data_IF_144068914880
#
_entry.id   IF_144068914880
#
_cell.length_a   1.000
_cell.length_b   1.000
_cell.length_c   1.000
_cell.angle_alpha   90.00
_cell.angle_beta   90.00
_cell.angle_gamma   90.00
#
_symmetry.space_group_name_H-M   'P 1'
#
loop_
_entity.id
_entity.type
_entity.pdbx_description
1 polymer ?
#
# COMPACT_ATOMS: atom_id res chain seq x y z
N UNK A 1 -1.69 -8.53 12.56
CA UNK A 1 -0.49 -7.78 13.08
C UNK A 1 -0.34 -6.48 12.51
N UNK A 2 -0.34 -6.01 11.03
CA UNK A 2 -0.05 -5.25 10.22
C UNK A 2 -1.10 -3.63 11.36
N UNK A 3 -2.53 -3.86 11.71
CA UNK A 3 -3.56 -2.78 12.39
C UNK A 3 -2.96 -2.47 13.56
N UNK A 4 -2.43 -3.00 14.54
CA UNK A 4 -1.68 -2.91 15.65
C UNK A 4 -0.28 -2.66 15.90
N UNK A 5 0.94 -2.57 14.77
CA UNK A 5 1.45 -2.03 14.37
C UNK A 5 1.64 -0.47 13.77
N UNK A 6 0.64 -0.46 12.87
CA UNK A 6 0.16 0.75 12.42
C UNK A 6 -0.27 1.71 13.76
N UNK A 7 -1.07 1.33 14.72
CA UNK A 7 -1.06 1.85 15.91
C UNK A 7 -0.25 2.47 16.29
N UNK A 8 0.82 1.42 16.79
CA UNK A 8 1.32 1.95 17.66
C UNK A 8 2.62 2.56 17.16
N UNK A 9 2.94 2.72 15.53
CA UNK A 9 4.06 3.84 14.58
C UNK A 9 3.10 5.34 14.73
N UNK A 10 1.96 4.92 14.84
CA UNK A 10 0.69 6.76 14.39
C UNK A 10 0.94 7.02 16.56
N UNK A 11 0.63 6.21 17.23
CA UNK A 11 1.15 7.15 18.67
C UNK A 11 2.31 7.47 19.30
N UNK A 12 3.66 6.61 18.51
CA UNK A 12 4.75 7.14 18.48
C UNK A 12 5.42 8.17 17.62
N UNK A 13 5.00 8.57 16.35
CA UNK A 13 5.34 9.14 15.78
C UNK A 13 4.47 10.65 15.56
N UNK A 14 3.53 10.29 16.54
CA UNK A 14 1.84 11.08 16.77
C UNK A 14 1.60 11.59 15.03
N UNK A 15 1.66 10.99 14.18
CA UNK A 15 0.90 10.92 13.45
C UNK A 15 -0.80 10.24 13.23
N UNK A 16 -1.87 10.85 12.24
CA UNK A 16 -2.84 10.54 12.14
C UNK A 16 -2.83 9.21 11.78
N UNK A 17 -4.00 8.45 12.17
CA UNK A 17 -4.08 7.15 11.42
C UNK A 17 -5.53 6.98 10.69
N UNK A 18 -5.46 6.28 9.83
CA UNK A 18 -6.39 6.02 8.87
C UNK A 18 -5.97 4.70 8.15
N UNK A 19 -7.45 3.86 8.02
CA UNK A 19 -7.84 2.79 7.81
C UNK A 19 -8.58 2.62 6.35
N UNK A 20 -8.66 4.24 5.50
CA UNK A 20 -9.30 4.60 4.74
C UNK A 20 -8.93 3.85 3.37
N UNK A 21 -7.74 3.12 2.74
CA UNK A 21 -7.97 2.74 1.97
C UNK A 21 -8.77 1.42 1.87
N UNK A 22 -9.44 1.29 0.93
CA UNK A 22 -10.22 0.02 0.36
C UNK A 22 -9.89 -0.63 -0.75
N UNK A 23 -9.75 -1.77 -0.84
CA UNK A 23 -10.15 -3.02 -1.78
C UNK A 23 -11.05 -2.64 -2.58
N UNK A 24 -11.18 -2.80 -3.59
CA UNK A 24 -12.69 -2.63 -4.60
C UNK A 24 -12.57 -3.83 -5.40
N UNK A 25 -11.66 -4.35 -5.76
CA UNK A 25 -11.83 -5.35 -7.01
C UNK A 25 -11.23 -6.67 -6.48
N UNK A 26 -11.74 -8.12 -6.51
CA UNK A 26 -11.29 -9.22 -6.44
C UNK A 26 -10.22 -9.37 -7.35
N UNK A 27 -8.53 -9.63 -7.00
CA UNK A 27 -7.87 -10.42 -7.11
C UNK A 27 -7.37 -11.40 -7.04
N UNK A 28 -6.45 -11.96 -7.89
CA UNK A 28 -5.86 -13.61 -7.72
C UNK A 28 -4.64 -13.08 -6.71
N UNK A 29 -4.16 -14.12 -5.91
CA UNK A 29 -3.04 -14.07 -4.51
C UNK A 29 -1.65 -13.87 -5.63
N UNK A 30 -1.10 -12.78 -5.58
CA UNK A 30 0.21 -11.98 -6.45
C UNK A 30 1.38 -13.44 -6.96
N UNK A 31 1.64 -13.90 -5.59
CA UNK A 31 2.22 -15.23 -5.84
C UNK A 31 2.05 -16.02 -6.86
N UNK A 32 0.47 -16.60 -7.72
CA UNK A 32 0.45 -16.95 -9.01
C UNK A 32 1.07 -16.60 -10.23
N UNK A 33 1.66 -15.46 -10.02
CA UNK A 33 1.95 -14.73 -11.29
C UNK A 33 3.32 -14.77 -11.24
N UNK A 34 4.02 -15.26 -12.26
CA UNK A 34 5.58 -15.49 -12.34
C UNK A 34 6.16 -13.95 -12.62
N UNK A 35 6.01 -13.30 -14.02
CA UNK A 35 5.91 -12.12 -14.34
C UNK A 35 5.33 -11.09 -13.83
N UNK A 36 6.23 -9.55 -13.55
CA UNK A 36 6.15 -8.16 -12.94
C UNK A 36 4.95 -7.52 -13.44
N UNK A 37 4.89 -7.87 -14.91
CA UNK A 37 3.59 -7.13 -15.56
C UNK A 37 2.28 -7.93 -14.74
N UNK A 38 2.06 -9.28 -15.08
CA UNK A 38 1.11 -9.70 -14.84
C UNK A 38 0.90 -9.05 -12.96
N UNK A 39 1.44 -9.77 -11.95
CA UNK A 39 1.78 -9.23 -10.47
C UNK A 39 1.20 -7.87 -11.00
N UNK A 40 1.44 -6.48 -11.24
CA UNK A 40 1.27 -5.50 -11.76
C UNK A 40 -0.41 -4.92 -12.30
N UNK A 41 -0.99 -5.54 -13.24
CA UNK A 41 -2.38 -6.08 -14.06
C UNK A 41 -3.28 -6.54 -12.95
N UNK A 42 -2.77 -7.65 -12.27
CA UNK A 42 -3.36 -8.01 -11.37
C UNK A 42 -3.99 -7.25 -9.99
N UNK A 43 -3.12 -6.14 -9.98
CA UNK A 43 -3.62 -5.07 -8.77
C UNK A 43 -4.08 -3.74 -9.37
N UNK A 44 -3.84 -3.26 -10.73
CA UNK A 44 -4.67 -2.26 -11.58
C UNK A 44 -5.82 -1.99 -11.18
N UNK A 45 -5.60 -0.81 -10.68
CA UNK A 45 -7.53 -0.24 -10.42
C UNK A 45 -8.22 -0.85 -8.79
N UNK A 46 -7.58 -1.87 -8.29
CA UNK A 46 -7.60 -2.81 -7.16
C UNK A 46 -8.58 -1.98 -5.80
N UNK A 47 -7.44 -0.87 -5.72
CA UNK A 47 -7.74 -0.11 -4.78
C UNK A 47 -8.38 1.25 -5.04
N UNK A 48 -9.03 2.34 -3.58
CA UNK A 48 -9.32 3.54 -3.50
C UNK A 48 -9.25 3.76 -2.23
N UNK A 49 -9.33 4.58 -1.82
CA UNK A 49 -9.77 5.82 -0.32
C UNK A 49 -10.90 6.13 -0.52
N UNK A 50 -11.60 6.65 0.96
CA UNK A 50 -12.56 7.39 0.97
C UNK A 50 -11.92 8.46 1.74
N UNK A 51 -10.98 8.64 2.40
CA UNK A 51 -10.01 9.52 3.37
C UNK A 51 -9.61 10.84 1.90
N UNK A 52 -9.67 12.11 2.40
CA UNK A 52 -8.90 13.41 1.93
C UNK A 52 -7.63 13.25 2.00
N UNK A 53 -6.81 13.24 0.94
CA UNK A 53 -5.71 12.69 1.13
C UNK A 53 -4.55 13.94 0.70
N UNK A 54 -5.40 14.99 0.09
CA UNK A 54 -4.91 16.22 -0.66
C UNK A 54 -4.07 16.78 -0.08
N UNK A 55 -2.53 17.39 -0.93
CA UNK A 55 -1.76 17.74 0.23
C UNK A 55 -0.89 17.21 1.25
N UNK A 56 -1.48 15.83 1.73
CA UNK A 56 -0.63 15.23 2.54
C UNK A 56 0.68 14.37 2.61
N UNK A 57 1.15 14.28 3.50
CA UNK A 57 2.46 13.51 3.17
C UNK A 57 2.06 12.18 4.19
N UNK A 58 2.24 10.99 3.58
CA UNK A 58 1.05 9.50 3.82
C UNK A 58 2.44 8.37 3.77
N UNK A 59 2.32 7.88 5.83
CA UNK A 59 3.20 6.87 5.81
C UNK A 59 2.25 5.71 5.46
N UNK A 60 2.41 4.67 4.43
CA UNK A 60 1.86 4.03 3.87
C UNK A 60 2.71 2.27 4.58
N UNK A 61 1.85 1.94 5.16
CA UNK A 61 1.91 0.26 6.42
C UNK A 61 1.34 -0.35 5.82
N UNK A 62 2.08 -1.51 5.66
CA UNK A 62 1.95 -2.79 5.13
C UNK A 62 3.12 -3.83 6.06
N UNK A 63 2.25 -5.08 5.85
CA UNK A 63 3.32 -6.22 6.27
C UNK A 63 4.68 -7.00 5.20
N UNK A 64 4.47 -6.99 4.45
CA UNK A 64 5.33 -7.58 3.31
C UNK A 64 5.84 -6.59 2.01
N UNK A 65 6.93 -6.59 1.63
CA UNK A 65 7.19 -5.95 0.64
C UNK A 65 7.62 -7.65 -0.38
N UNK A 66 6.80 -7.70 -1.54
CA UNK A 66 7.71 -8.89 -2.66
C UNK A 66 8.04 -8.12 -3.43
N UNK A 67 6.91 -8.23 -4.70
CA UNK A 67 7.74 -7.52 -6.05
C UNK A 67 6.88 -5.71 -5.81
N UNK A 68 6.36 -5.70 -5.25
CA UNK A 68 6.08 -3.89 -4.47
C UNK A 68 4.90 -3.88 -5.95
N UNK A 69 4.45 -4.33 -6.29
CA UNK A 69 3.11 -4.45 -7.19
C UNK A 69 1.70 -3.62 -6.26
N UNK A 70 1.30 -4.75 -5.38
CA UNK A 70 0.07 -3.72 -4.79
C UNK A 70 0.73 -2.09 -3.47
N UNK A 71 2.02 -1.65 -3.33
CA UNK A 71 2.62 -0.66 -2.62
C UNK A 71 2.20 0.14 -4.05
N UNK A 72 3.20 0.10 -5.15
CA UNK A 72 2.88 1.00 -5.87
C UNK A 72 1.72 1.49 -6.44
N UNK A 73 0.65 0.54 -6.66
CA UNK A 73 -1.14 0.51 -6.77
C UNK A 73 -1.13 1.31 -6.13
N UNK A 74 -1.40 1.19 -4.84
CA UNK A 74 -2.14 1.99 -3.93
C UNK A 74 -0.96 3.35 -3.30
N UNK A 75 0.65 3.94 -4.00
CA UNK A 75 0.93 4.57 -3.57
C UNK A 75 0.46 5.61 -4.90
N UNK A 76 0.89 5.18 -6.02
CA UNK A 76 -0.43 5.66 -7.44
C UNK A 76 -1.02 6.42 -7.26
N UNK A 77 -2.24 5.34 -6.93
CA UNK A 77 -4.18 5.92 -6.33
C UNK A 77 -3.54 6.91 -5.76
N UNK A 78 -3.17 7.20 -4.34
CA UNK A 78 -2.68 8.24 -3.34
C UNK A 78 -2.31 9.74 -3.85
N UNK A 79 -1.21 9.04 -5.05
CA UNK A 79 -0.95 10.79 -5.70
C UNK A 79 -1.73 11.32 -6.53
N UNK A 80 -2.19 10.08 -7.08
CA UNK A 80 -3.15 10.63 -8.26
C UNK A 80 -4.57 12.08 -7.53
N UNK A 81 -4.66 11.16 -6.36
CA UNK A 81 -5.63 11.80 -5.65
C UNK A 81 -4.88 13.29 -4.30
N UNK A 82 -4.09 14.10 -5.43
CA UNK A 82 -2.87 15.09 -4.58
C UNK A 82 -2.40 14.95 -3.68
N UNK A 83 -2.05 13.42 -2.86
CA UNK A 83 -0.71 13.12 -2.27
C UNK A 83 0.68 14.00 -1.74
N UNK A 84 0.97 14.67 -1.80
CA UNK A 84 2.10 15.26 -1.61
C UNK A 84 3.19 14.59 -1.55
N UNK A 85 3.29 13.55 -0.72
CA UNK A 85 4.04 12.40 -0.77
C UNK A 85 3.68 11.10 -0.04
N UNK A 86 4.53 10.07 -0.66
CA UNK A 86 3.54 8.88 0.20
C UNK A 86 4.88 8.05 0.19
N UNK A 87 5.28 7.47 1.43
CA UNK A 87 6.46 6.82 1.89
C UNK A 87 5.82 5.91 2.27
N UNK A 88 6.31 4.22 1.90
CA UNK A 88 5.94 3.00 2.07
C UNK A 88 7.11 2.36 3.03
N UNK A 89 6.66 1.87 4.07
CA UNK A 89 7.17 1.17 5.62
C UNK A 89 6.68 -0.62 5.65
N UNK A 90 7.38 -1.34 5.91
CA UNK A 90 6.97 -2.54 5.90
C UNK A 90 7.55 -3.39 6.98
N UNK A 91 7.18 -4.37 7.32
CA UNK A 91 7.76 -5.65 8.93
C UNK A 91 9.14 -5.87 7.71
N UNK A 92 8.46 -6.61 6.23
CA UNK A 92 9.39 -7.44 5.82
C UNK A 92 9.46 -6.99 4.08
N UNK A 93 10.36 -7.94 3.70
CA UNK A 93 10.91 -7.52 2.57
C UNK A 93 11.08 -8.89 1.77
N UNK A 94 10.36 -9.96 0.89
CA UNK A 94 11.06 -10.68 -0.02
C UNK A 94 12.65 -10.55 -0.48
N UNK A 95 13.18 -11.33 -0.58
CA UNK A 95 14.97 -11.59 -1.40
C UNK A 95 14.75 -12.55 -2.60
N UNK A 96 13.49 -12.88 -3.15
CA UNK A 96 13.27 -14.57 -4.20
C UNK A 96 12.45 -13.96 -5.64
N UNK A 97 12.19 -13.06 -5.56
CA UNK A 97 11.11 -12.44 -6.75
C UNK A 97 12.37 -12.08 -7.81
N UNK A 98 12.70 -13.18 -8.72
CA UNK A 98 12.71 -12.83 -9.78
C UNK A 98 11.62 -13.21 -10.57
#
# INVERSE_FOLDING_TARGET
LVKNFAEKISRTLKFELSHGILKTRITEPQKIFESAIGKKDNMKNAFTTEVDVKEKKILLIDDIFDSGSTIKEIAGMLKRRGAELVAPLVIAKTVGGR
#
